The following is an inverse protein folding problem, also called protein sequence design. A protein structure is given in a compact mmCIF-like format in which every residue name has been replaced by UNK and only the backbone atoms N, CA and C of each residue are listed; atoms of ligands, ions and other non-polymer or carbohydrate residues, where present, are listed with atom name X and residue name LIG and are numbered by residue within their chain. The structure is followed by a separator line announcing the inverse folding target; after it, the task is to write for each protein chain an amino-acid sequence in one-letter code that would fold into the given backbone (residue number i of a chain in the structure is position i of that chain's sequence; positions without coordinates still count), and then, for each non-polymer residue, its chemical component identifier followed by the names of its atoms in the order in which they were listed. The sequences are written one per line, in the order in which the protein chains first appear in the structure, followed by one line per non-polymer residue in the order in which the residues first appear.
data_IF_711396443312
#
_entry.id   IF_711396443312
#
_cell.length_a   1.000
_cell.length_b   1.000
_cell.length_c   1.000
_cell.angle_alpha   90.00
_cell.angle_beta   90.00
_cell.angle_gamma   90.00
#
_symmetry.space_group_name_H-M   'P 1'
#
loop_
_entity.id
_entity.type
_entity.pdbx_description
1 polymer ?
#
# COMPACT_ATOMS: atom_id res chain seq x y z
N UNK A 1 -5.99 -1.51 27.64
CA UNK A 1 -6.27 -1.02 26.63
C UNK A 1 -5.39 -0.82 25.45
N UNK A 2 -6.19 -0.96 24.50
CA UNK A 2 -5.54 -1.22 22.92
C UNK A 2 -5.08 0.68 22.33
N UNK A 3 -3.98 0.78 22.18
CA UNK A 3 -3.41 1.40 21.31
C UNK A 3 -3.48 1.26 19.40
N UNK A 4 -4.15 1.99 19.27
CA UNK A 4 -4.67 1.43 17.45
C UNK A 4 -3.74 2.79 16.69
N UNK A 5 -2.54 2.65 16.34
CA UNK A 5 -2.01 3.40 15.78
C UNK A 5 -2.34 3.59 14.08
N UNK A 6 -3.03 4.38 13.08
CA UNK A 6 -3.67 4.04 12.29
C UNK A 6 -2.78 4.95 11.28
N UNK A 7 -2.52 4.00 9.66
CA UNK A 7 -1.97 5.10 8.66
C UNK A 7 -2.80 5.91 7.64
N UNK A 8 -2.28 6.87 7.01
CA UNK A 8 -3.06 7.87 6.42
C UNK A 8 -3.87 7.39 4.75
N UNK A 9 -3.10 6.33 4.41
CA UNK A 9 -3.87 5.35 3.09
C UNK A 9 -5.76 5.04 2.74
N UNK A 10 -5.56 4.69 3.77
CA UNK A 10 -6.79 4.04 4.18
C UNK A 10 -7.22 4.13 5.56
N UNK A 11 -7.18 5.48 5.99
CA UNK A 11 -7.35 5.88 7.37
C UNK A 11 -8.66 5.51 7.96
N UNK A 12 -9.84 5.05 7.31
CA UNK A 12 -10.92 4.46 8.10
C UNK A 12 -10.86 2.89 8.21
N UNK A 13 -10.63 2.50 6.93
CA UNK A 13 -10.68 0.77 6.93
C UNK A 13 -9.63 0.20 7.73
N UNK A 14 -8.18 0.93 7.87
CA UNK A 14 -7.59 0.66 8.72
C UNK A 14 -7.69 0.40 10.61
N UNK A 15 -8.02 1.89 10.91
CA UNK A 15 -8.98 1.96 12.51
C UNK A 15 -9.96 0.91 12.53
N UNK A 16 -11.10 0.51 11.76
CA UNK A 16 -12.29 -0.70 11.93
C UNK A 16 -11.61 -1.39 12.34
N UNK A 17 -11.14 -2.03 11.76
CA UNK A 17 -10.47 -3.26 11.72
C UNK A 17 -9.38 -3.77 13.30
N UNK A 18 -8.86 -2.33 14.00
CA UNK A 18 -8.47 -2.98 14.76
C UNK A 18 -9.71 -2.55 15.60
N UNK A 19 -10.21 -1.39 15.69
CA UNK A 19 -11.54 -0.73 16.72
C UNK A 19 -12.31 -1.59 17.03
N UNK A 20 -12.94 -2.51 16.40
CA UNK A 20 -14.35 -3.28 16.27
C UNK A 20 -14.07 -4.56 17.09
N UNK A 21 -12.91 -5.28 16.70
CA UNK A 21 -12.74 -6.50 17.32
C UNK A 21 -12.16 -5.59 19.07
N UNK A 22 -11.29 -5.28 19.01
CA UNK A 22 -10.73 -5.12 20.25
C UNK A 22 -11.97 -4.42 21.27
N UNK A 23 -13.23 -3.60 20.79
CA UNK A 23 -14.36 -3.75 21.48
C UNK A 23 -15.53 -4.93 21.46
N UNK A 24 -15.43 -5.41 20.52
CA UNK A 24 -16.10 -6.70 20.87
C UNK A 24 -15.43 -7.77 21.92
N UNK A 25 -14.32 -7.59 22.09
CA UNK A 25 -13.27 -8.64 22.70
C UNK A 25 -12.93 -7.47 24.61
N UNK A 26 -14.25 -6.72 24.91
CA UNK A 26 -14.15 -5.95 25.93
C UNK A 26 -12.91 -4.86 26.63
N UNK A 27 -12.08 -4.31 25.22
CA UNK A 27 -11.29 -4.06 25.37
C UNK A 27 -11.65 -1.97 25.21
N UNK A 28 -11.06 -1.18 25.75
CA UNK A 28 -10.97 0.50 25.36
C UNK A 28 -9.89 0.61 24.33
N UNK A 29 -10.32 1.35 23.49
CA UNK A 29 -9.19 2.03 22.60
C UNK A 29 -9.11 3.06 22.24
N UNK A 30 -7.77 3.19 22.44
CA UNK A 30 -7.21 5.06 22.01
C UNK A 30 -7.06 4.86 20.73
N UNK A 31 -7.12 5.49 19.88
CA UNK A 31 -7.15 6.04 18.55
C UNK A 31 -5.98 6.96 18.17
N UNK A 32 -4.70 6.73 17.83
CA UNK A 32 -4.08 7.28 17.30
C UNK A 32 -3.67 7.60 15.71
N UNK A 33 -4.12 8.50 14.45
CA UNK A 33 -3.98 8.70 13.34
C UNK A 33 -2.76 9.35 13.02
N UNK A 34 -2.37 9.22 11.44
CA UNK A 34 -1.35 10.09 11.05
C UNK A 34 -1.85 11.14 10.88
N UNK A 35 -0.55 12.14 11.32
CA UNK A 35 -0.58 13.18 11.10
C UNK A 35 -1.72 14.33 9.77
N UNK A 36 -1.38 12.97 8.82
CA UNK A 36 -1.98 13.37 7.73
C UNK A 36 -3.74 13.22 7.55
N UNK A 37 -4.44 12.72 8.75
CA UNK A 37 -5.45 12.14 8.50
C UNK A 37 -5.80 12.24 10.08
N UNK A 38 -5.85 13.15 11.00
CA UNK A 38 -5.73 13.40 12.31
C UNK A 38 -7.17 13.26 12.56
N UNK A 39 -8.18 13.35 12.11
CA UNK A 39 -9.04 14.01 12.43
C UNK A 39 -10.60 12.41 12.15
N UNK A 40 -9.54 11.60 11.34
CA UNK A 40 -10.27 10.13 11.53
C UNK A 40 -10.62 9.61 12.74
N UNK A 41 -9.52 9.95 13.74
CA UNK A 41 -9.53 9.09 14.67
C UNK A 41 -11.16 9.94 15.80
N UNK A 42 -11.01 11.40 15.79
CA UNK A 42 -12.39 11.85 16.53
C UNK A 42 -13.96 11.25 15.63
N UNK A 43 -13.69 10.80 14.33
CA UNK A 43 -15.24 10.58 13.85
C UNK A 43 -15.56 9.23 14.25
N UNK A 44 -14.39 8.58 14.97
CA UNK A 44 -14.69 7.14 15.28
C UNK A 44 -14.86 7.58 16.75
N UNK A 45 -14.14 8.29 17.98
CA UNK A 45 -14.59 8.55 18.93
C UNK A 45 -16.40 9.41 18.72
N UNK A 46 -16.41 9.85 17.62
CA UNK A 46 -18.19 10.80 17.76
C UNK A 46 -19.02 9.56 17.73
N UNK A 47 -18.70 8.60 16.22
CA UNK A 47 -19.89 7.77 16.29
C UNK A 47 -19.76 6.65 17.15
N UNK A 48 -18.91 6.73 17.88
CA UNK A 48 -19.40 5.27 19.46
C UNK A 48 -19.72 6.06 20.73
N UNK A 49 -19.77 7.22 20.52
CA UNK A 49 -20.78 8.63 21.17
C UNK A 49 -21.81 8.51 21.17
N UNK A 50 -22.22 8.72 19.96
CA UNK A 50 -23.41 8.81 19.53
C UNK A 50 -24.29 7.74 19.60
N UNK A 51 -23.57 6.40 19.25
CA UNK A 51 -24.36 5.26 19.72
C UNK A 51 -24.10 4.99 21.07
N UNK A 52 -24.05 5.73 22.36
CA UNK A 52 -24.36 5.52 23.65
C UNK A 52 -23.05 4.83 24.29
N UNK A 53 -22.44 4.30 23.74
CA UNK A 53 -20.93 3.94 24.01
C UNK A 53 -20.71 4.79 25.67
N UNK A 54 -20.33 3.59 26.42
CA UNK A 54 -19.46 4.38 27.56
C UNK A 54 -18.18 5.58 27.21
N UNK A 55 -18.54 6.39 28.08
CA UNK A 55 -17.03 7.14 28.06
C UNK A 55 -15.78 6.53 28.14
N UNK A 56 -14.51 7.04 27.31
CA UNK A 56 -13.41 6.31 27.17
C UNK A 56 -13.25 4.99 26.71
N UNK A 57 -14.37 4.51 26.13
CA UNK A 57 -14.39 3.16 25.53
C UNK A 57 -13.59 3.28 24.23
N UNK A 58 -13.73 4.15 23.24
CA UNK A 58 -13.00 4.80 22.13
C UNK A 58 -12.55 6.35 22.00
N UNK A 59 -11.30 6.56 22.09
CA UNK A 59 -10.39 8.14 22.35
C UNK A 59 -10.04 8.17 20.89
N UNK A 60 -10.09 9.54 20.85
CA UNK A 60 -9.16 10.08 19.98
C UNK A 60 -7.85 10.53 20.51
N UNK A 61 -6.65 10.55 20.12
CA UNK A 61 -5.68 10.92 20.59
C UNK A 61 -4.75 11.94 19.01
N UNK A 62 -4.86 13.26 19.29
CA UNK A 62 -4.22 13.66 18.24
C UNK A 62 -2.66 14.00 18.93
N UNK A 63 -1.28 13.07 18.20
CA UNK A 63 -0.24 13.42 19.28
C UNK A 63 0.57 13.04 18.32
N UNK A 64 2.19 13.74 18.31
CA UNK A 64 3.11 13.23 17.75
C UNK A 64 3.99 11.88 18.29
N UNK A 65 4.91 11.48 17.52
CA UNK A 65 5.84 10.28 17.52
C UNK A 65 6.28 10.33 19.03
N UNK A 66 7.06 11.23 19.45
CA UNK A 66 7.80 11.46 20.99
C UNK A 66 6.77 11.20 22.18
N UNK A 67 5.47 11.52 21.56
CA UNK A 67 4.24 11.48 22.72
C UNK A 67 3.47 10.30 22.86
N UNK A 68 3.99 9.55 21.24
CA UNK A 68 3.16 8.47 21.30
C UNK A 68 4.39 7.25 21.59
N UNK A 69 5.27 7.20 21.46
CA UNK A 69 6.15 6.15 22.03
C UNK A 69 6.48 6.60 23.85
N UNK A 70 6.06 7.58 24.42
CA UNK A 70 6.02 7.99 25.94
C UNK A 70 4.85 6.98 26.40
N UNK A 71 3.92 7.18 26.18
CA UNK A 71 2.49 6.21 26.11
C UNK A 71 2.60 4.46 26.38
N UNK A 72 3.19 4.41 24.97
CA UNK A 72 4.09 3.02 24.62
C UNK A 72 4.83 2.72 25.92
N UNK A 73 5.92 3.30 26.62
CA UNK A 73 6.49 3.12 27.51
C UNK A 73 5.87 3.09 28.74
N UNK A 74 4.87 3.78 28.89
CA UNK A 74 4.34 4.46 30.22
C UNK A 74 3.58 2.80 31.05
N UNK A 75 3.13 1.61 30.29
CA UNK A 75 2.58 0.60 30.93
C UNK A 75 1.00 0.92 30.90
N UNK A 76 0.59 1.89 30.43
CA UNK A 76 -1.05 2.24 30.65
C UNK A 76 -1.45 1.34 29.30
N UNK A 77 -0.97 0.98 28.36
CA UNK A 77 -1.42 -0.01 27.12
C UNK A 77 -0.68 -1.38 27.11
N UNK A 78 -1.63 -2.60 26.92
CA UNK A 78 -1.54 -3.38 27.06
C UNK A 78 -1.43 -4.19 25.61
N UNK A 79 -1.74 -3.74 24.47
CA UNK A 79 -1.18 -4.04 23.17
C UNK A 79 -1.36 -2.93 22.40
N UNK A 80 -0.51 -2.83 21.31
CA UNK A 80 -1.00 -2.00 20.35
C UNK A 80 -0.23 -2.63 18.68
N UNK A 81 -1.67 -2.31 18.04
CA UNK A 81 -1.74 -2.30 17.07
C UNK A 81 -1.34 -1.49 15.34
N UNK A 82 -0.10 -1.54 15.17
CA UNK A 82 0.27 -0.56 14.24
C UNK A 82 -0.10 -0.61 12.35
N UNK A 83 -0.18 0.14 12.09
CA UNK A 83 -0.41 -0.22 10.82
C UNK A 83 0.54 1.11 9.86
N UNK A 84 1.75 0.60 9.61
CA UNK A 84 2.61 2.08 8.21
C UNK A 84 3.60 1.20 7.69
N UNK A 85 4.67 2.43 7.98
CA UNK A 85 5.93 1.94 7.31
C UNK A 85 6.90 1.03 7.99
N UNK A 86 7.91 -0.24 7.59
CA UNK A 86 8.42 -0.86 8.14
C UNK A 86 9.26 -0.36 8.98
N UNK A 87 9.77 0.98 8.97
CA UNK A 87 10.38 1.65 9.86
C UNK A 87 9.82 2.56 11.37
N UNK A 88 8.73 2.94 10.65
CA UNK A 88 7.78 2.99 11.84
C UNK A 88 7.50 1.72 13.02
N UNK A 89 7.21 0.71 12.12
CA UNK A 89 6.70 -0.63 13.08
C UNK A 89 8.28 -1.08 13.75
N UNK A 90 9.37 -1.03 13.06
CA UNK A 90 10.43 -0.69 13.94
C UNK A 90 10.63 -0.14 15.56
N UNK A 91 10.19 0.92 15.27
CA UNK A 91 9.99 1.78 16.36
C UNK A 91 9.25 1.56 17.04
N UNK A 92 7.63 1.13 16.85
CA UNK A 92 6.99 0.81 17.98
C UNK A 92 7.25 -0.14 18.67
N UNK A 93 7.90 -1.43 17.86
CA UNK A 93 8.24 -2.78 18.34
C UNK A 93 9.09 -2.43 19.72
N UNK A 94 10.24 -1.73 18.77
CA UNK A 94 11.17 -1.11 19.98
C UNK A 94 10.95 -0.76 21.51
N UNK A 95 10.12 0.83 21.47
CA UNK A 95 9.35 1.09 22.33
C UNK A 95 8.83 0.42 23.05
N UNK A 96 7.78 -0.89 22.70
CA UNK A 96 7.25 -1.80 23.68
C UNK A 96 7.83 -2.99 24.50
N UNK A 97 9.34 -3.22 23.64
CA UNK A 97 9.89 -4.46 24.28
C UNK A 97 10.61 -4.58 25.79
N UNK A 98 10.60 -3.23 26.38
CA UNK A 98 10.46 -3.25 27.90
C UNK A 98 8.98 -3.13 28.62
N UNK A 99 8.31 -3.50 28.17
CA UNK A 99 7.04 -3.66 28.30
C UNK A 99 6.41 -5.15 28.47
N UNK A 100 7.07 -6.00 27.76
CA UNK A 100 7.14 -7.54 26.96
C UNK A 100 5.22 -7.57 26.84
N UNK A 101 4.89 -6.51 26.29
CA UNK A 101 3.86 -6.17 25.43
C UNK A 101 3.47 -6.62 24.10
N UNK A 102 2.43 -7.41 23.61
CA UNK A 102 2.21 -7.74 21.98
C UNK A 102 2.16 -6.34 21.48
N UNK A 103 2.60 -7.07 20.04
CA UNK A 103 2.22 -5.76 19.05
C UNK A 103 2.03 -6.09 17.44
N UNK A 104 0.59 -6.12 17.61
CA UNK A 104 0.31 -6.18 16.26
C UNK A 104 0.80 -5.23 15.03
N UNK A 105 1.93 -5.72 14.03
CA UNK A 105 1.98 -5.20 12.99
C UNK A 105 1.99 -5.41 11.82
N UNK A 106 1.20 -4.04 10.84
CA UNK A 106 0.70 -4.21 9.55
C UNK A 106 1.69 -3.25 8.80
N UNK A 107 2.59 -3.73 8.18
CA UNK A 107 3.65 -3.03 7.36
C UNK A 107 3.84 -2.77 6.08
N UNK A 108 4.52 -2.55 4.97
CA UNK A 108 4.51 -1.91 3.61
C UNK A 108 4.78 -3.45 3.06
N UNK A 109 4.41 -3.47 1.80
CA UNK A 109 4.49 -4.60 0.71
C UNK A 109 5.47 -4.15 -0.39
N UNK A 110 5.61 -5.22 -1.01
CA UNK A 110 6.15 -5.59 -2.83
C UNK A 110 5.36 -6.38 -3.36
N UNK A 111 3.84 -6.52 -3.68
CA UNK A 111 3.41 -7.25 -3.90
C UNK A 111 3.36 -8.00 -5.05
N UNK A 112 3.80 -9.37 -5.44
CA UNK A 112 3.76 -9.55 -6.77
C UNK A 112 2.55 -10.21 -7.22
N UNK A 113 2.22 -10.14 -8.42
CA UNK A 113 1.09 -10.91 -9.40
C UNK A 113 2.10 -11.70 -10.43
N UNK A 114 1.32 -13.29 -10.57
CA UNK A 114 1.98 -13.99 -11.23
C UNK A 114 0.82 -14.49 -12.64
N UNK A 115 0.87 -14.15 -14.00
CA UNK A 115 0.14 -14.79 -14.82
C UNK A 115 0.70 -15.52 -15.61
N UNK A 116 0.12 -16.43 -15.24
CA UNK A 116 0.16 -18.23 -15.95
C UNK A 116 -0.37 -17.87 -17.47
N UNK A 117 0.43 -19.27 -18.28
CA UNK A 117 0.20 -19.01 -19.41
C UNK A 117 -0.93 -19.79 -20.27
N UNK A 118 -1.69 -19.97 -18.64
CA UNK A 118 -3.44 -20.40 -18.88
C UNK A 118 -4.28 -19.28 -18.67
N UNK A 119 -3.48 -18.54 -18.13
CA UNK A 119 -4.56 -17.17 -17.33
C UNK A 119 -5.73 -16.67 -18.62
N UNK A 120 -6.65 -15.81 -18.10
CA UNK A 120 -7.83 -15.12 -19.01
C UNK A 120 -7.16 -14.27 -18.69
N UNK A 121 -6.45 -13.03 -20.05
CA UNK A 121 -6.31 -11.75 -19.99
C UNK A 121 -7.24 -10.60 -19.56
N UNK A 122 -8.61 -11.09 -20.17
CA UNK A 122 -9.77 -10.38 -20.01
C UNK A 122 -10.11 -9.96 -18.67
N UNK A 123 -9.79 -11.03 -17.84
CA UNK A 123 -10.09 -10.88 -16.37
C UNK A 123 -8.18 -10.35 -15.36
N UNK A 124 -7.16 -10.70 -15.62
CA UNK A 124 -6.33 -10.46 -15.21
C UNK A 124 -5.64 -9.48 -15.77
N UNK A 125 -6.02 -8.59 -16.67
CA UNK A 125 -4.80 -6.95 -17.15
C UNK A 125 -5.84 -6.22 -16.23
N UNK A 126 -7.24 -6.15 -16.13
CA UNK A 126 -7.70 -5.18 -15.49
C UNK A 126 -7.59 -5.07 -13.36
N UNK A 127 -7.65 -6.49 -13.46
CA UNK A 127 -7.22 -6.68 -12.09
C UNK A 127 -5.91 -6.29 -11.40
N UNK A 128 -4.91 -6.78 -12.00
CA UNK A 128 -3.65 -6.42 -11.66
C UNK A 128 -3.08 -5.19 -12.31
N UNK A 129 -3.80 -4.22 -13.29
CA UNK A 129 -3.77 -3.10 -13.29
C UNK A 129 -4.51 -2.31 -12.72
N UNK A 130 -5.51 -2.24 -12.16
CA UNK A 130 -6.26 -1.94 -10.90
C UNK A 130 -5.62 -1.99 -9.75
N UNK A 131 -5.20 -2.81 -9.12
CA UNK A 131 -4.35 -3.40 -8.16
C UNK A 131 -2.65 -2.61 -7.71
N UNK A 132 -2.16 -2.37 -9.14
CA UNK A 132 -1.41 -1.76 -9.40
C UNK A 132 -1.67 0.19 -9.24
N UNK A 133 -2.48 0.58 -9.73
CA UNK A 133 -3.34 2.20 -9.74
C UNK A 133 -3.70 2.90 -8.99
N UNK A 134 -4.26 1.69 -7.89
CA UNK A 134 -5.65 1.78 -7.61
C UNK A 134 -4.83 2.89 -6.24
N UNK A 135 -5.89 3.98 -5.99
CA UNK A 135 -5.55 5.10 -4.91
C UNK A 135 -3.76 5.52 -5.09
N UNK A 136 -3.56 5.86 -6.49
CA UNK A 136 -1.92 5.82 -7.35
C UNK A 136 -1.12 5.00 -6.98
N UNK A 137 -1.09 3.93 -6.32
CA UNK A 137 -0.48 2.80 -6.19
C UNK A 137 -0.18 2.89 -4.20
N UNK A 138 -0.86 3.58 -3.51
CA UNK A 138 -0.86 4.21 -2.05
C UNK A 138 -1.34 3.35 -1.55
N UNK A 139 -1.32 1.75 -1.71
CA UNK A 139 -1.76 0.84 -0.75
C UNK A 139 -0.52 -0.10 -0.43
N UNK A 140 -0.30 -0.59 0.60
CA UNK A 140 0.55 -1.61 1.87
C UNK A 140 0.29 -3.05 0.53
N UNK A 141 -0.50 -3.53 -0.37
CA UNK A 141 -0.98 -4.11 -0.85
C UNK A 141 -1.02 -4.24 -2.47
N UNK A 142 -0.29 -3.19 -2.89
CA UNK A 142 -0.76 -3.11 -3.86
C UNK A 142 0.26 -3.77 -4.74
N UNK A 143 0.00 -4.36 -6.26
CA UNK A 143 0.53 -5.13 -7.15
C UNK A 143 1.85 -4.18 -7.56
N UNK A 144 3.15 -4.74 -6.85
CA UNK A 144 4.08 -3.50 -7.41
C UNK A 144 5.31 -4.26 -8.06
N UNK A 145 5.37 -6.02 -8.19
CA UNK A 145 5.86 -6.34 -9.38
C UNK A 145 4.68 -7.42 -10.32
N UNK A 146 5.26 -7.54 -11.54
CA UNK A 146 4.44 -8.25 -12.20
C UNK A 146 4.96 -9.12 -12.92
N UNK A 147 4.95 -10.92 -12.85
CA UNK A 147 5.34 -11.59 -13.61
C UNK A 147 4.45 -12.58 -14.80
N UNK A 148 5.19 -12.25 -16.08
CA UNK A 148 3.76 -12.54 -17.55
C UNK A 148 4.94 -13.86 -17.34
N UNK A 149 3.55 -14.97 -17.63
CA UNK A 149 4.63 -16.20 -18.85
C UNK A 149 4.91 -15.81 -20.27
N UNK A 150 6.17 -16.21 -20.98
CA UNK A 150 6.69 -15.35 -21.94
C UNK A 150 5.65 -15.49 -22.79
N UNK A 151 4.80 -16.18 -23.31
CA UNK A 151 3.72 -16.69 -24.13
C UNK A 151 2.73 -15.65 -24.06
N UNK A 152 2.21 -14.98 -23.14
CA UNK A 152 1.54 -13.79 -22.79
C UNK A 152 2.02 -12.62 -22.99
N UNK A 153 3.36 -12.69 -23.07
CA UNK A 153 4.09 -10.91 -22.29
C UNK A 153 3.69 -9.97 -23.21
N UNK A 154 3.57 -10.05 -24.53
CA UNK A 154 3.01 -9.17 -25.73
C UNK A 154 1.60 -8.52 -25.43
N UNK A 155 0.72 -9.56 -25.21
CA UNK A 155 -1.13 -9.50 -25.18
C UNK A 155 -1.02 -8.79 -24.09
N UNK A 156 -0.69 -9.58 -22.89
CA UNK A 156 -0.74 -8.40 -21.59
C UNK A 156 -0.06 -7.05 -21.43
N UNK A 157 1.03 -6.50 -22.33
CA UNK A 157 1.67 -5.51 -21.80
C UNK A 157 1.01 -4.69 -22.65
N UNK A 158 0.01 -4.97 -23.91
CA UNK A 158 -0.04 -4.28 -24.49
C UNK A 158 -2.28 -3.46 -23.81
N UNK A 159 -2.58 -4.99 -23.61
CA UNK A 159 -4.02 -4.83 -22.32
C UNK A 159 -3.60 -3.98 -21.17
N UNK A 160 -2.10 -3.72 -20.59
CA UNK A 160 -1.77 -2.95 -19.70
C UNK A 160 -1.56 -1.61 -19.98
N UNK A 161 -1.08 -1.37 -21.01
CA UNK A 161 -0.88 -0.24 -21.60
C UNK A 161 -2.57 0.85 -22.02
N UNK A 162 -3.28 -0.45 -22.34
CA UNK A 162 -4.55 0.36 -22.73
C UNK A 162 -5.66 0.66 -21.64
N UNK A 163 -5.42 -0.46 -20.60
CA UNK A 163 -5.74 -0.09 -19.20
C UNK A 163 -5.24 1.38 -18.45
N UNK A 164 -4.33 1.48 -18.74
CA UNK A 164 -3.91 2.80 -17.76
C UNK A 164 -3.92 3.94 -18.64
N UNK A 165 -3.97 3.67 -19.96
CA UNK A 165 -4.53 4.79 -20.82
C UNK A 165 -5.70 5.26 -20.96
N UNK A 166 -6.82 4.51 -20.25
CA UNK A 166 -8.21 5.07 -20.00
C UNK A 166 -8.58 5.40 -18.53
N UNK A 167 -6.99 5.55 -17.48
CA UNK A 167 -7.21 6.37 -16.51
C UNK A 167 -7.69 7.85 -16.41
N UNK A 168 -8.62 8.56 -16.34
CA UNK A 168 -8.41 10.02 -15.89
C UNK A 168 -8.17 10.32 -14.56
N UNK A 169 -6.95 11.16 -14.76
CA UNK A 169 -5.74 11.55 -13.56
C UNK A 169 -6.30 13.13 -13.52
N UNK A 170 -7.03 13.21 -11.76
CA UNK A 170 -7.36 14.75 -11.59
C UNK A 170 -7.74 14.60 -10.29
N UNK A 171 -8.40 15.62 -10.08
CA UNK A 171 -9.01 16.32 -8.41
C UNK A 171 -10.24 15.11 -8.04
N UNK A 172 -9.28 14.46 -6.67
CA UNK A 172 -9.80 13.49 -6.00
C UNK A 172 -11.21 14.06 -5.17
N UNK A 173 -11.83 15.15 -5.50
CA UNK A 173 -13.40 15.57 -5.38
C UNK A 173 -14.17 15.52 -6.43
N UNK A 174 -13.56 15.53 -7.67
CA UNK A 174 -14.93 15.28 -9.62
C UNK A 174 -14.71 13.44 -9.15
N UNK A 175 -16.15 13.23 -9.39
CA UNK A 175 -15.96 11.91 -9.46
C UNK A 175 -15.73 11.09 -10.75
N UNK A 176 -15.42 11.76 -11.86
CA UNK A 176 -14.93 11.25 -12.87
C UNK A 176 -13.58 10.79 -12.92
N UNK A 177 -12.49 11.21 -11.72
CA UNK A 177 -11.39 11.01 -11.20
C UNK A 177 -11.27 9.45 -11.01
N UNK A 178 -10.32 8.73 -11.81
CA UNK A 178 -10.12 7.57 -11.85
C UNK A 178 -8.78 7.51 -10.09
N UNK A 179 -7.81 8.28 -10.64
CA UNK A 179 -6.53 8.43 -10.21
C UNK A 179 -5.98 10.07 -9.72
N UNK A 180 -6.00 10.33 -8.48
CA UNK A 180 -5.68 11.44 -7.63
C UNK A 180 -4.12 11.59 -7.43
N UNK A 181 -3.83 13.06 -6.70
CA UNK A 181 -2.34 12.67 -6.68
C UNK A 181 -2.03 12.12 -5.48
N UNK A 182 -0.24 12.09 -5.35
CA UNK A 182 0.37 11.51 -4.19
C UNK A 182 0.26 12.50 -3.05
N UNK A 183 -0.05 11.72 -1.90
CA UNK A 183 -0.27 12.16 -0.54
C UNK A 183 0.73 13.05 0.12
N UNK A 184 1.84 12.71 -0.27
CA UNK A 184 2.95 13.38 0.00
C UNK A 184 4.50 13.26 -0.67
N UNK A 185 4.92 14.72 -0.16
CA UNK A 185 6.32 14.72 -1.81
C UNK A 185 6.97 14.12 -1.60
N UNK A 186 7.14 13.02 -0.39
CA UNK A 186 8.76 11.89 -0.44
C UNK A 186 8.14 10.84 -0.79
N UNK A 187 6.62 10.48 -1.44
CA UNK A 187 6.38 9.48 -2.29
C UNK A 187 6.52 9.90 -3.67
N UNK A 188 6.59 10.78 -3.75
CA UNK A 188 6.91 12.08 -5.52
C UNK A 188 8.75 11.54 -5.73
N UNK A 189 9.33 11.29 -4.63
CA UNK A 189 10.43 11.81 -4.77
C UNK A 189 11.39 10.28 -4.72
N UNK A 190 10.65 9.05 -4.03
CA UNK A 190 10.24 7.97 -4.44
C UNK A 190 10.63 7.02 -5.83
N UNK A 191 9.04 8.06 -6.27
CA UNK A 191 8.75 7.23 -7.42
C UNK A 191 9.80 7.94 -8.73
N UNK A 192 10.38 9.34 -8.60
CA UNK A 192 11.23 10.00 -9.48
C UNK A 192 12.64 9.08 -9.22
N UNK A 193 13.43 8.80 -8.27
CA UNK A 193 14.56 7.72 -8.07
C UNK A 193 14.35 6.44 -8.79
N UNK A 194 13.06 5.86 -8.33
CA UNK A 194 13.64 4.27 -8.68
C UNK A 194 12.82 4.82 -10.50
N UNK A 195 12.30 5.86 -11.27
CA UNK A 195 12.10 5.64 -12.76
C UNK A 195 13.71 6.11 -12.77
N UNK A 196 14.15 6.91 -12.57
CA UNK A 196 15.91 7.16 -12.48
C UNK A 196 16.47 5.90 -12.99
N UNK A 197 16.42 5.35 -11.73
CA UNK A 197 17.31 4.09 -11.14
C UNK A 197 17.22 2.98 -12.44
N UNK A 198 15.74 2.66 -12.40
CA UNK A 198 15.52 2.08 -13.49
C UNK A 198 15.71 2.25 -15.48
N UNK A 199 15.74 3.52 -15.65
CA UNK A 199 16.25 4.00 -16.94
C UNK A 199 18.15 3.99 -16.95
N UNK A 200 18.60 3.98 -15.94
CA UNK A 200 20.14 4.11 -15.60
C UNK A 200 20.53 2.26 -16.20
N UNK A 201 19.49 1.36 -15.33
CA UNK A 201 19.73 -0.05 -15.90
C UNK A 201 18.91 -0.78 -17.13
N UNK A 202 18.38 0.43 -17.73
CA UNK A 202 18.15 -0.36 -19.34
C UNK A 202 16.71 -1.06 -19.03
N UNK A 203 15.73 -0.17 -18.36
CA UNK A 203 14.33 -0.30 -18.64
C UNK A 203 13.97 0.50 -19.98
N UNK A 204 12.79 -0.20 -19.98
CA UNK A 204 12.02 0.53 -21.20
C UNK A 204 10.92 0.97 -20.33
N UNK A 205 10.40 2.20 -20.37
CA UNK A 205 9.10 2.70 -19.62
C UNK A 205 8.21 3.51 -20.03
N UNK A 206 6.92 3.12 -20.04
CA UNK A 206 6.04 3.86 -20.87
C UNK A 206 5.20 4.01 -20.05
N UNK A 207 4.71 5.70 -20.42
CA UNK A 207 4.09 6.91 -19.38
C UNK A 207 2.19 7.11 -19.96
N UNK A 208 2.02 6.70 -19.19
CA UNK A 208 0.17 7.16 -19.56
C UNK A 208 0.26 8.41 -20.48
N UNK A 209 -0.95 8.00 -21.32
CA UNK A 209 -0.43 9.05 -22.96
C UNK A 209 -1.42 10.08 -22.72
N UNK A 210 -2.71 10.55 -21.51
CA UNK A 210 -3.24 11.20 -21.19
C UNK A 210 -2.83 12.65 -20.29
N UNK A 211 -3.54 13.65 -20.57
CA UNK A 211 -3.67 14.99 -20.23
C UNK A 211 -3.42 15.11 -18.78
N UNK A 212 -2.56 15.18 -17.99
CA UNK A 212 -1.92 15.61 -16.39
C UNK A 212 -2.15 16.58 -15.71
N UNK A 213 -2.92 16.37 -14.93
CA UNK A 213 -3.25 18.28 -14.06
C UNK A 213 -2.18 18.87 -13.97
N UNK A 214 -2.55 20.07 -13.61
CA UNK A 214 -0.97 20.92 -13.14
C UNK A 214 -0.87 20.84 -11.95
N UNK A 215 0.57 20.33 -11.03
CA UNK A 215 0.43 20.61 -9.45
C UNK A 215 1.09 19.74 -9.42
N UNK A 216 2.40 19.71 -8.20
CA UNK A 216 3.97 19.25 -7.60
C UNK A 216 3.42 17.99 -7.50
N UNK A 217 2.11 17.69 -7.26
CA UNK A 217 1.88 15.91 -6.46
C UNK A 217 1.22 15.01 -7.41
N UNK A 218 1.01 15.33 -8.68
CA UNK A 218 0.80 14.34 -9.46
C UNK A 218 1.92 14.14 -10.33
N UNK A 219 1.82 12.54 -10.23
CA UNK A 219 2.65 11.90 -11.15
C UNK A 219 2.06 11.24 -11.97
N UNK A 220 2.98 11.01 -13.45
CA UNK A 220 2.52 10.37 -14.98
C UNK A 220 2.31 8.49 -13.84
N UNK A 221 1.75 7.77 -14.03
CA UNK A 221 1.66 6.39 -14.45
C UNK A 221 2.02 5.80 -15.00
N UNK A 222 3.14 5.04 -15.02
CA UNK A 222 4.16 4.03 -16.12
C UNK A 222 3.90 2.47 -15.33
N UNK A 223 4.53 1.64 -16.97
CA UNK A 223 4.43 0.58 -16.87
C UNK A 223 5.81 0.77 -17.18
N UNK A 224 6.92 -0.43 -16.60
CA UNK A 224 8.53 -0.59 -16.92
C UNK A 224 8.41 -2.57 -17.46
N UNK A 225 9.24 -2.45 -18.68
CA UNK A 225 9.61 -3.31 -19.19
C UNK A 225 10.92 -3.81 -19.22
N UNK A 226 12.06 -4.92 -19.57
CA UNK A 226 12.91 -4.81 -19.81
C UNK A 226 13.76 -4.56 -17.96
N UNK A 227 13.05 -5.10 -16.73
CA UNK A 227 13.18 -4.46 -15.48
C UNK A 227 13.46 -6.03 -15.08
N UNK A 228 14.68 -6.16 -14.01
CA UNK A 228 15.06 -7.30 -13.11
C UNK A 228 15.51 -6.57 -11.43
N UNK A 229 15.54 -7.97 -10.81
CA UNK A 229 15.67 -7.07 -9.37
C UNK A 229 17.11 -6.19 -9.28
N UNK A 230 17.78 -6.07 -9.66
CA UNK A 230 18.91 -5.01 -9.79
C UNK A 230 18.43 -3.39 -9.46
N UNK A 231 17.02 -3.54 -10.31
CA UNK A 231 16.37 -1.94 -9.85
C UNK A 231 15.76 -1.79 -8.99
N UNK A 232 15.87 -0.80 -8.22
CA UNK A 232 14.97 -0.54 -7.12
C UNK A 232 13.46 -0.50 -7.03
N UNK A 233 12.76 -0.39 -8.46
CA UNK A 233 11.36 -0.55 -8.57
C UNK A 233 10.78 -1.69 -8.69
N UNK A 234 11.72 -2.69 -8.65
CA UNK A 234 11.58 -4.33 -8.31
C UNK A 234 11.63 -5.01 -7.04
N UNK A 235 12.50 -3.70 -6.39
CA UNK A 235 13.07 -4.65 -5.23
C UNK A 235 12.60 -4.16 -3.57
N UNK A 236 12.76 -2.43 -3.78
CA UNK A 236 12.18 -1.58 -3.07
C UNK A 236 10.58 -0.90 -2.99
N UNK A 237 9.68 -0.81 -1.83
CA UNK A 237 8.24 -0.23 -1.88
C UNK A 237 8.15 0.85 -2.36
N UNK A 238 7.16 1.07 -3.34
CA UNK A 238 7.32 2.00 -4.34
C UNK A 238 6.22 3.25 -4.00
N UNK A 239 5.39 2.65 -3.19
CA UNK A 239 4.05 3.34 -2.82
C UNK A 239 3.30 4.12 -3.81
N UNK A 240 3.27 3.99 -4.98
CA UNK A 240 3.05 5.33 -6.34
C UNK A 240 2.83 4.42 -7.78
N UNK A 241 2.65 5.42 -8.08
CA UNK A 241 1.80 4.84 -9.55
C UNK A 241 2.87 4.32 -10.85
N UNK A 242 3.65 3.61 -10.10
CA UNK A 242 4.76 2.68 -11.11
C UNK A 242 4.98 1.30 -11.12
N UNK A 243 4.62 0.45 -12.02
CA UNK A 243 5.23 -1.20 -11.97
C UNK A 243 6.02 -1.76 -13.44
N UNK A 244 6.21 -2.66 -12.78
CA UNK A 244 7.49 -3.24 -13.33
C UNK A 244 7.03 -4.94 -13.76
N UNK A 245 7.66 -4.71 -15.26
CA UNK A 245 6.46 -6.23 -15.54
C UNK A 245 8.13 -7.13 -16.37
N UNK A 246 8.01 -8.53 -15.73
CA UNK A 246 8.33 -9.57 -15.96
C UNK A 246 8.70 -10.89 -16.82
N UNK A 247 9.51 -11.17 -18.36
CA UNK A 247 8.84 -12.35 -18.48
C UNK A 247 9.57 -13.50 -17.80
N UNK A 248 8.61 -14.61 -17.60
CA UNK A 248 8.96 -15.76 -17.28
C UNK A 248 8.91 -16.98 -17.78
N UNK A 249 9.41 -18.34 -17.64
CA UNK A 249 9.67 -19.00 -18.42
C UNK A 249 8.80 -20.70 -18.17
N UNK A 250 8.44 -20.56 -16.93
CA UNK A 250 7.71 -21.52 -15.75
C UNK A 250 7.45 -20.93 -14.65
N UNK A 251 6.54 -21.88 -13.66
CA UNK A 251 6.19 -21.45 -12.98
C UNK A 251 7.42 -21.58 -11.54
N UNK A 252 7.57 -22.15 -11.97
CA UNK A 252 9.66 -22.53 -10.84
C UNK A 252 10.42 -21.34 -10.99
N UNK A 253 10.30 -20.61 -12.16
CA UNK A 253 11.40 -19.20 -12.44
C UNK A 253 10.02 -18.11 -11.32
N UNK A 254 8.97 -18.06 -11.45
CA UNK A 254 7.66 -16.96 -11.17
C UNK A 254 7.86 -17.30 -9.50
N UNK A 255 7.72 -18.20 -8.99
CA UNK A 255 7.71 -18.56 -7.69
C UNK A 255 8.80 -17.89 -7.03
N UNK A 256 10.24 -18.42 -7.76
CA UNK A 256 11.51 -18.05 -7.20
C UNK A 256 12.08 -16.87 -7.21
N UNK A 257 11.77 -15.40 -8.06
CA UNK A 257 11.09 -14.04 -8.51
C UNK A 257 10.48 -13.62 -7.53
N UNK A 258 9.03 -14.23 -7.14
CA UNK A 258 7.93 -13.57 -6.32
C UNK A 258 9.01 -13.83 -4.74
N UNK A 259 9.36 -14.83 -4.30
CA UNK A 259 10.07 -14.77 -3.04
C UNK A 259 11.18 -13.97 -3.19
N UNK A 260 12.06 -13.63 -4.20
CA UNK A 260 13.35 -12.81 -4.08
C UNK A 260 13.08 -11.56 -3.63
N UNK A 261 12.73 -11.28 -2.35
CA UNK A 261 12.02 -9.92 -1.47
C UNK A 261 12.26 -9.83 -0.27
N UNK A 262 12.40 -8.95 -0.16
CA UNK A 262 12.76 -8.42 1.98
C UNK A 262 11.35 -8.42 2.37
N UNK A 263 10.18 -8.38 1.35
CA UNK A 263 9.18 -8.15 2.00
C UNK A 263 7.95 -9.65 1.83
N UNK A 264 7.02 -9.58 2.68
CA UNK A 264 5.91 -10.49 2.44
C UNK A 264 4.58 -9.66 3.34
N UNK A 265 3.35 -9.72 2.04
CA UNK A 265 2.23 -9.47 2.69
C UNK A 265 1.00 -9.86 1.96
N UNK A 266 0.79 -9.98 0.80
CA UNK A 266 0.10 -10.28 -0.10
C UNK A 266 0.47 -11.20 -1.79
N UNK A 267 0.03 -11.87 -2.18
CA UNK A 267 0.54 -11.87 -3.65
C UNK A 267 -0.68 -12.69 -4.47
N UNK A 268 -0.34 -12.43 -6.41
CA UNK A 268 -1.87 -13.36 -6.57
C UNK A 268 -1.35 -13.91 -7.72
N UNK A 269 -1.79 -14.72 -8.22
CA UNK A 269 -2.05 -16.37 -9.19
C UNK A 269 -2.91 -16.40 -10.01
N UNK A 270 -3.06 -15.99 -11.06
CA UNK A 270 -3.78 -15.95 -12.13
C UNK A 270 -3.55 -16.64 -13.37
N UNK A 271 -4.81 -18.43 -13.55
CA UNK A 271 -4.92 -19.06 -13.36
C UNK A 271 -6.28 -19.88 -13.95
N UNK A 272 -6.69 -20.51 -15.22
CA UNK A 272 -7.41 -20.90 -15.07
C UNK A 272 -8.07 -22.65 -14.48
N UNK A 273 -6.33 -23.17 -14.09
CA UNK A 273 -6.61 -24.19 -14.13
C UNK A 273 -6.24 -24.19 -12.33
N UNK A 274 -7.23 -24.11 -11.51
CA UNK A 274 -6.97 -23.97 -9.61
C UNK A 274 -6.83 -25.63 -9.15
#
# INVERSE_FOLDING_TARGET
VVLDIAAWNYPLLIAVNVIVPAVLSGNAVAIKHSSLTPLCARHFEDAFRRAGAPEGLVTALILDHKVTESIIQSGLIQHVAFTGSVKGGKTVHQSSASQFMDVGLELGGKDPAYVREDADLNSAVPGIIDGAFYNAGQSCCAVERIYVHESLLNEFVDGAMSFMNKLVIGDPMDKSTDMGPLAQNSGIDTVIAQLEDAEKKGAEITFHSGVMPKGKKFIQPAILTNVNHDMAVMMDETFGPIVGIIAVKSDDQAIKLMNDSPFGLTASVWTKNT
#
